data_IF_841091206311
#
_entry.id   IF_841091206311
#
_cell.length_a   1.000
_cell.length_b   1.000
_cell.length_c   1.000
_cell.angle_alpha   90.00
_cell.angle_beta   90.00
_cell.angle_gamma   90.00
#
_symmetry.space_group_name_H-M   'P 1'
#
loop_
_entity.id
_entity.type
_entity.pdbx_description
1 polymer ?
#
# COMPACT_ATOMS: atom_id res chain seq x y z
N UNK A 1 -24.51 22.84 -10.00
CA UNK A 1 -25.77 23.22 -8.61
C UNK A 1 -26.07 21.82 -8.09
N UNK A 2 -24.60 21.42 -6.99
CA UNK A 2 -25.26 20.37 -6.17
C UNK A 2 -23.70 20.32 -4.94
N UNK A 3 -23.50 21.26 -4.04
CA UNK A 3 -22.54 20.89 -3.47
C UNK A 3 -22.92 22.04 -2.13
N UNK A 4 -24.00 22.13 -1.44
CA UNK A 4 -23.96 22.00 -0.15
C UNK A 4 -24.74 21.11 0.48
N UNK A 5 -23.68 20.47 0.93
CA UNK A 5 -24.09 19.24 2.47
C UNK A 5 -22.17 18.74 2.90
N UNK A 6 -22.19 19.12 4.02
CA UNK A 6 -20.91 18.61 4.38
C UNK A 6 -20.36 17.18 4.28
N UNK A 7 -20.33 16.89 3.25
CA UNK A 7 -20.09 15.44 2.31
C UNK A 7 -19.40 14.43 2.70
N UNK A 8 -19.48 13.74 4.16
CA UNK A 8 -18.73 12.76 4.38
C UNK A 8 -18.67 11.58 3.16
N UNK A 9 -19.45 11.34 2.54
CA UNK A 9 -19.63 10.22 1.16
C UNK A 9 -18.50 10.65 -0.06
N UNK A 10 -18.59 12.15 -0.12
CA UNK A 10 -17.25 11.99 -1.20
C UNK A 10 -16.01 12.29 -0.68
N UNK A 11 -15.66 12.27 0.49
CA UNK A 11 -14.81 11.93 1.41
C UNK A 11 -13.91 10.41 1.07
N UNK A 12 -15.11 9.87 1.75
CA UNK A 12 -15.13 8.21 1.58
C UNK A 12 -14.65 7.58 0.33
N UNK A 13 -15.18 7.84 -0.92
CA UNK A 13 -15.20 7.84 -2.36
C UNK A 13 -13.45 8.49 -2.72
N UNK A 14 -13.17 9.48 -2.16
CA UNK A 14 -11.69 10.08 -2.78
C UNK A 14 -10.86 9.32 -1.64
N UNK A 15 -11.37 8.39 -0.41
CA UNK A 15 -10.00 8.07 0.37
C UNK A 15 -9.74 6.35 0.05
N UNK A 16 -10.95 6.06 -0.82
CA UNK A 16 -10.85 4.55 -1.30
C UNK A 16 -10.28 4.40 -2.54
N UNK A 17 -10.34 5.73 -3.44
CA UNK A 17 -9.85 6.04 -4.78
C UNK A 17 -8.17 5.94 -4.02
N UNK A 18 -7.68 6.92 -3.37
CA UNK A 18 -6.30 7.22 -2.77
C UNK A 18 -5.89 5.74 -2.38
N UNK A 19 -6.93 4.70 -1.99
CA UNK A 19 -6.59 3.41 -1.01
C UNK A 19 -5.82 2.42 -2.78
N UNK A 20 -6.42 3.01 -3.26
CA UNK A 20 -6.61 1.76 -4.35
C UNK A 20 -4.90 2.42 -5.35
N UNK A 21 -5.06 3.41 -5.57
CA UNK A 21 -3.62 4.19 -6.19
C UNK A 21 -2.71 3.72 -5.13
N UNK A 22 -2.28 3.93 -3.86
CA UNK A 22 -1.24 3.58 -3.17
C UNK A 22 -1.37 2.04 -3.39
N UNK A 23 -2.24 0.91 -3.32
CA UNK A 23 -2.00 -0.28 -3.21
C UNK A 23 -1.04 -0.62 -4.66
N UNK A 24 -1.58 -0.23 -5.40
CA UNK A 24 -1.23 -0.06 -7.04
C UNK A 24 0.37 -0.09 -7.38
N UNK A 25 0.42 1.50 -6.61
CA UNK A 25 1.97 2.06 -6.51
C UNK A 25 2.70 0.81 -5.17
N UNK A 26 2.44 0.31 -4.36
CA UNK A 26 2.80 -0.57 -3.62
C UNK A 26 3.06 -2.13 -4.44
N UNK A 27 2.31 -2.67 -5.18
CA UNK A 27 2.69 -3.64 -5.84
C UNK A 27 3.45 -3.50 -6.88
N UNK A 28 3.78 -2.37 -7.84
CA UNK A 28 5.12 -1.95 -8.40
C UNK A 28 6.19 -2.04 -7.98
N UNK A 29 6.48 -1.52 -6.76
CA UNK A 29 7.47 -1.17 -6.29
C UNK A 29 7.97 -2.34 -5.63
N UNK A 30 7.19 -3.26 -5.24
CA UNK A 30 7.50 -4.88 -4.54
C UNK A 30 7.85 -5.69 -5.88
N UNK A 31 6.86 -5.56 -7.09
CA UNK A 31 7.89 -6.27 -7.96
C UNK A 31 8.83 -5.78 -8.85
N UNK A 32 8.93 -4.13 -8.62
CA UNK A 32 10.29 -4.13 -9.35
C UNK A 32 11.16 -4.72 -8.32
N UNK A 33 11.53 -4.78 -6.88
CA UNK A 33 12.24 -5.31 -5.93
C UNK A 33 12.11 -6.45 -6.24
N UNK A 34 11.39 -7.17 -6.14
CA UNK A 34 11.60 -8.58 -6.16
C UNK A 34 12.22 -8.92 -7.49
N UNK A 35 12.26 -8.53 -8.88
CA UNK A 35 13.32 -8.63 -9.87
C UNK A 35 14.80 -8.33 -9.50
N UNK A 36 15.14 -7.20 -9.17
CA UNK A 36 16.44 -7.06 -8.29
C UNK A 36 16.82 -8.09 -7.28
N UNK A 37 16.38 -8.70 -6.40
CA UNK A 37 17.20 -9.63 -5.40
C UNK A 37 16.68 -11.15 -5.94
N UNK A 38 15.93 -11.66 -7.17
CA UNK A 38 15.77 -13.11 -7.22
C UNK A 38 15.68 -13.22 -8.81
N UNK A 39 15.93 -12.33 -9.62
CA UNK A 39 16.23 -12.16 -11.21
C UNK A 39 14.43 -12.47 -11.67
N UNK A 40 13.94 -13.40 -11.41
CA UNK A 40 12.39 -13.42 -11.62
C UNK A 40 11.65 -14.31 -10.87
N UNK A 41 10.59 -13.88 -10.40
CA UNK A 41 9.73 -14.00 -9.70
C UNK A 41 8.37 -14.92 -10.28
N UNK A 42 8.17 -14.94 -11.50
CA UNK A 42 7.19 -15.75 -12.28
C UNK A 42 5.81 -15.05 -12.20
N UNK A 43 4.85 -16.09 -12.03
CA UNK A 43 3.64 -15.72 -11.31
C UNK A 43 3.31 -15.70 -9.97
N UNK A 44 4.40 -15.20 -9.08
CA UNK A 44 4.02 -15.20 -7.75
C UNK A 44 3.35 -14.58 -7.55
N UNK A 45 2.68 -14.73 -5.81
CA UNK A 45 1.31 -13.93 -5.53
C UNK A 45 1.77 -13.20 -5.10
N UNK A 46 1.32 -11.96 -4.33
CA UNK A 46 1.62 -10.76 -3.98
C UNK A 46 2.22 -11.34 -2.41
N UNK A 47 1.50 -12.14 -1.73
CA UNK A 47 1.90 -12.54 -0.72
C UNK A 47 3.05 -13.45 -0.91
N UNK A 48 3.17 -14.30 -1.69
CA UNK A 48 4.65 -14.74 -1.98
C UNK A 48 5.92 -13.85 -2.24
N UNK A 49 5.79 -12.88 -2.93
CA UNK A 49 6.57 -11.65 -3.10
C UNK A 49 7.34 -11.07 -1.69
N UNK A 50 6.60 -10.45 -1.07
CA UNK A 50 6.55 -10.40 0.23
C UNK A 50 7.17 -11.13 1.43
N UNK A 51 6.98 -12.48 1.20
CA UNK A 51 7.50 -13.39 1.84
C UNK A 51 9.20 -13.74 1.08
N UNK A 52 9.44 -13.44 -0.01
CA UNK A 52 10.71 -13.42 -0.84
C UNK A 52 11.28 -12.31 -0.51
N UNK A 53 10.84 -10.89 -0.15
CA UNK A 53 11.47 -9.71 0.46
C UNK A 53 11.87 -9.52 1.42
N UNK A 54 11.18 -10.29 2.37
CA UNK A 54 11.45 -10.66 3.97
C UNK A 54 12.60 -11.69 4.32
N UNK A 55 12.71 -12.31 3.36
CA UNK A 55 13.95 -13.26 3.51
C UNK A 55 15.40 -13.23 2.95
N UNK A 56 15.18 -12.55 1.81
CA UNK A 56 16.38 -12.35 0.53
C UNK A 56 16.49 -10.88 0.70
N UNK A 57 15.73 -9.54 1.03
CA UNK A 57 15.60 -8.43 1.10
C UNK A 57 16.25 -7.69 2.75
N UNK A 58 16.10 -6.44 2.75
CA UNK A 58 15.86 -5.80 4.13
C UNK A 58 14.56 -6.25 5.02
N UNK A 59 14.61 -6.85 6.31
CA UNK A 59 13.15 -7.68 6.74
C UNK A 59 12.22 -6.50 7.01
N UNK A 60 13.12 -5.38 7.59
CA UNK A 60 12.25 -3.92 8.03
C UNK A 60 10.93 -3.42 6.65
N UNK A 61 12.15 -3.31 5.81
CA UNK A 61 11.14 -2.72 4.35
C UNK A 61 10.33 -3.77 4.00
N UNK A 62 10.52 -4.95 4.24
CA UNK A 62 9.66 -6.17 3.77
C UNK A 62 8.41 -6.01 4.78
N UNK A 63 8.67 -5.76 5.88
CA UNK A 63 7.33 -5.92 7.03
C UNK A 63 6.20 -4.52 6.94
N UNK A 64 7.21 -3.41 6.67
CA UNK A 64 6.29 -2.40 6.34
C UNK A 64 5.32 -2.30 5.21
N UNK A 65 6.21 -3.00 4.16
CA UNK A 65 5.09 -3.36 2.60
C UNK A 65 4.13 -4.19 3.15
N UNK A 66 4.44 -5.42 4.00
CA UNK A 66 3.46 -6.59 4.05
C UNK A 66 2.09 -5.37 5.19
N UNK A 67 2.41 -4.55 6.39
CA UNK A 67 1.74 -3.91 6.66
C UNK A 67 0.78 -2.85 5.95
N UNK A 68 1.33 -2.24 4.70
CA UNK A 68 0.74 -1.39 3.68
C UNK A 68 -0.02 -2.19 2.94
N UNK A 69 0.37 -3.70 2.20
CA UNK A 69 -0.44 -4.26 1.35
C UNK A 69 -1.54 -4.84 2.44
N UNK A 70 -1.34 -5.18 2.99
CA UNK A 70 -2.92 -5.31 4.08
C UNK A 70 -3.87 -4.69 4.57
N UNK A 71 -3.20 -3.46 5.03
CA UNK A 71 -4.02 -2.40 5.14
C UNK A 71 -4.97 -1.61 3.93
N UNK A 72 -3.98 -1.96 3.15
CA UNK A 72 -4.63 -0.76 1.96
C UNK A 72 -5.73 -2.23 1.06
N UNK A 73 -5.29 -3.16 1.12
CA UNK A 73 -6.10 -4.13 0.42
C UNK A 73 -7.60 -4.45 1.02
N UNK A 74 -7.79 -4.15 2.64
CA UNK A 74 -8.52 -3.88 3.31
C UNK A 74 -9.69 -2.23 3.14
N UNK A 75 -8.85 -1.77 2.96
CA UNK A 75 -9.43 -0.25 2.66
C UNK A 75 -10.04 -0.27 1.44
N UNK A 76 -9.93 -1.34 0.35
CA UNK A 76 -10.07 -1.04 -0.93
C UNK A 76 -11.42 -1.94 -0.65
N UNK A 77 -11.64 -2.88 0.04
CA UNK A 77 -12.78 -3.70 0.37
C UNK A 77 -14.02 -2.83 0.54
N UNK A 78 -15.40 -2.90 -0.17
CA UNK A 78 -16.77 -2.59 0.06
C UNK A 78 -17.59 -3.24 0.66
N UNK A 79 -17.78 -3.81 2.17
CA UNK A 79 -18.39 -4.49 2.67
C UNK A 79 -19.80 -3.71 3.65
N UNK A 80 -20.86 -4.02 3.65
CA UNK A 80 -21.85 -3.24 3.34
C UNK A 80 -21.82 -2.62 5.01
N UNK A 81 -21.08 -3.65 5.69
CA UNK A 81 -21.53 -2.65 7.09
C UNK A 81 -19.79 -2.73 7.76
N UNK A 82 -19.26 -2.21 6.80
CA UNK A 82 -18.04 -1.76 7.34
C UNK A 82 -17.31 -0.66 7.64
N UNK A 83 -16.94 -0.27 8.26
CA UNK A 83 -16.52 1.13 8.81
C UNK A 83 -15.74 1.86 7.16
N UNK A 84 -15.99 2.87 6.33
CA UNK A 84 -15.48 3.29 5.47
C UNK A 84 -14.05 3.40 6.31
N UNK A 85 -12.91 3.38 5.66
CA UNK A 85 -11.35 3.33 5.98
C UNK A 85 -11.72 5.33 6.26
N UNK A 86 -10.67 5.52 7.52
CA UNK A 86 -10.50 6.90 7.85
C UNK A 86 -9.90 7.76 6.78
N UNK A 87 -9.67 8.89 6.62
CA UNK A 87 -8.64 9.46 5.97
C UNK A 87 -7.46 9.87 6.67
N UNK A 88 -7.27 9.35 7.92
CA UNK A 88 -5.87 9.58 8.58
C UNK A 88 -5.19 7.85 8.59
N UNK A 89 -6.16 6.40 8.18
CA UNK A 89 -5.64 5.28 7.78
C UNK A 89 -5.05 5.67 6.39
N UNK A 90 -5.98 5.90 5.56
CA UNK A 90 -5.58 6.09 4.24
C UNK A 90 -3.93 6.58 4.27
N UNK A 91 -4.03 8.03 4.54
CA UNK A 91 -2.90 8.79 4.76
C UNK A 91 -1.24 8.03 5.28
N UNK A 92 -2.05 7.36 6.25
CA UNK A 92 -0.81 6.84 7.17
C UNK A 92 -0.13 5.64 6.31
N UNK A 93 -1.14 4.35 5.64
CA UNK A 93 -0.84 3.88 4.59
C UNK A 93 0.13 4.07 3.21
N UNK A 94 -0.44 5.70 2.87
CA UNK A 94 -0.03 6.37 1.88
C UNK A 94 1.86 6.47 2.09
N UNK A 95 2.17 6.97 3.38
CA UNK A 95 3.02 7.70 3.56
C UNK A 95 3.94 6.09 3.97
N UNK A 96 3.38 5.32 4.30
CA UNK A 96 4.38 3.96 4.11
C UNK A 96 4.76 3.36 3.10
N UNK A 97 4.10 3.00 2.19
CA UNK A 97 4.42 3.13 0.82
C UNK A 97 5.39 4.30 0.14
N UNK A 98 5.56 5.76 0.47
CA UNK A 98 6.37 6.56 -0.16
C UNK A 98 7.68 6.11 0.89
N UNK A 99 7.18 5.81 1.70
CA UNK A 99 8.62 5.64 2.53
C UNK A 99 9.60 4.04 2.37
N UNK A 100 9.08 3.40 1.26
CA UNK A 100 9.72 2.17 0.39
C UNK A 100 10.47 2.36 -0.81
N UNK A 101 9.89 4.11 -1.17
CA UNK A 101 10.73 4.36 -2.39
C UNK A 101 12.15 4.10 -2.73
N UNK A 102 12.87 4.36 -3.61
CA UNK A 102 13.87 4.04 -3.79
C UNK A 102 15.37 5.40 -3.42
N UNK A 103 14.59 6.35 -3.60
CA UNK A 103 15.11 7.84 -3.84
C UNK A 103 14.88 8.27 -2.30
N UNK A 104 13.92 7.58 -1.00
CA UNK A 104 13.63 8.23 0.47
C UNK A 104 14.35 8.36 0.89
N UNK A 105 14.50 9.59 1.41
CA UNK A 105 16.10 9.48 2.65
C UNK A 105 15.94 8.79 3.86
N UNK A 106 15.10 8.35 4.08
CA UNK A 106 14.40 7.70 5.47
C UNK A 106 14.77 5.96 4.71
N UNK A 107 14.86 5.64 3.63
CA UNK A 107 15.38 4.36 3.10
C UNK A 107 16.90 3.39 3.83
N UNK A 108 17.74 4.27 4.01
CA UNK A 108 18.96 4.32 4.56
C UNK A 108 18.82 4.63 6.05
N UNK A 109 17.87 4.78 7.12
CA UNK A 109 18.09 5.61 8.19
C UNK A 109 17.63 4.74 9.32
N UNK A 110 17.39 3.26 9.20
CA UNK A 110 16.80 2.17 9.96
C UNK A 110 18.17 1.19 10.05
#
# INVERSE_FOLDING_TARGET
MLLDGPDSRGRVHASRLAAFLARQALEELVEARCVEVVSDVGRASMASRLIVLRVLDEPDIADAASVAWNGLSNACHHHAYELAPTVGEVRHMCRLVTSLLPDNPARGQW
#
